data_IF_444838560917
#
_entry.id   IF_444838560917
#
_cell.length_a   1.000
_cell.length_b   1.000
_cell.length_c   1.000
_cell.angle_alpha   90.00
_cell.angle_beta   90.00
_cell.angle_gamma   90.00
#
_symmetry.space_group_name_H-M   'P 1'
#
loop_
_entity.id
_entity.type
_entity.pdbx_description
1 polymer ?
#
# COMPACT_ATOMS: atom_id res chain seq x y z
N UNK A 1 45.13 -7.65 -9.21
CA UNK A 1 43.58 -7.64 -10.35
C UNK A 1 42.67 -8.38 -10.33
N UNK A 2 42.80 -9.52 -9.95
CA UNK A 2 41.51 -10.58 -9.94
C UNK A 2 40.86 -9.69 -8.83
N UNK A 3 41.79 -9.70 -7.40
CA UNK A 3 40.81 -8.67 -6.69
C UNK A 3 39.97 -7.29 -6.89
N UNK A 4 40.97 -6.35 -7.53
CA UNK A 4 40.40 -5.24 -8.06
C UNK A 4 39.18 -5.18 -8.94
N UNK A 5 39.07 -6.07 -9.59
CA UNK A 5 38.07 -6.84 -11.13
C UNK A 5 36.42 -7.21 -9.96
N UNK A 6 36.69 -8.12 -8.77
CA UNK A 6 35.83 -8.44 -7.95
C UNK A 6 35.30 -7.55 -7.21
N UNK A 7 36.08 -6.53 -6.32
CA UNK A 7 35.32 -5.59 -5.93
C UNK A 7 34.29 -3.82 -6.74
N UNK A 8 35.25 -4.04 -8.25
CA UNK A 8 34.67 -3.38 -8.93
C UNK A 8 33.27 -3.85 -9.40
N UNK A 9 32.96 -5.22 -9.50
CA UNK A 9 31.61 -6.17 -10.03
C UNK A 9 30.79 -5.99 -8.77
N UNK A 10 31.03 -5.80 -7.86
CA UNK A 10 30.38 -6.22 -6.61
C UNK A 10 29.81 -4.33 -6.47
N UNK A 11 30.76 -3.67 -6.21
CA UNK A 11 30.45 -1.79 -6.30
C UNK A 11 29.03 -1.32 -7.64
N UNK A 12 29.51 -2.20 -8.48
CA UNK A 12 28.27 -1.77 -10.01
C UNK A 12 27.12 -2.56 -9.66
N UNK A 13 27.02 -3.58 -8.90
CA UNK A 13 25.83 -4.18 -8.51
C UNK A 13 24.48 -3.72 -7.28
N UNK A 14 25.79 -3.06 -6.79
CA UNK A 14 25.05 -2.38 -5.64
C UNK A 14 24.26 -0.91 -6.17
N UNK A 15 25.03 -0.01 -6.60
CA UNK A 15 24.49 0.79 -7.76
C UNK A 15 23.50 0.44 -8.87
N UNK A 16 23.14 -0.66 -9.49
CA UNK A 16 21.99 -1.03 -9.89
C UNK A 16 21.01 -1.35 -9.17
N UNK A 17 21.25 -1.75 -7.82
CA UNK A 17 20.02 -1.61 -6.99
C UNK A 17 19.33 -0.95 -6.63
N UNK A 18 19.83 0.25 -6.62
CA UNK A 18 19.20 1.74 -6.11
C UNK A 18 18.34 2.27 -7.26
N UNK A 19 17.53 1.44 -8.12
CA UNK A 19 16.61 2.06 -8.69
C UNK A 19 15.77 3.26 -8.30
N UNK A 20 15.73 4.21 -9.11
CA UNK A 20 14.09 5.08 -9.01
C UNK A 20 13.20 4.98 -7.85
N UNK A 21 13.68 5.18 -6.29
CA UNK A 21 12.83 5.19 -5.07
C UNK A 21 12.31 6.70 -5.04
N UNK A 22 12.97 7.98 -5.79
CA UNK A 22 12.52 8.89 -5.53
C UNK A 22 12.21 9.70 -6.96
N UNK A 23 11.63 8.44 -8.19
CA UNK A 23 11.06 9.13 -9.24
C UNK A 23 9.86 10.05 -9.36
N UNK A 24 9.12 9.83 -8.13
CA UNK A 24 8.00 10.83 -7.81
C UNK A 24 8.01 11.72 -7.04
N UNK A 25 7.35 12.44 -6.72
CA UNK A 25 7.13 13.43 -5.72
C UNK A 25 6.27 12.74 -4.64
N UNK A 26 6.91 13.20 -3.38
CA UNK A 26 5.79 12.85 -2.25
C UNK A 26 4.46 13.55 -2.39
N UNK A 27 3.32 13.07 -1.94
CA UNK A 27 2.03 13.37 -1.99
C UNK A 27 1.72 14.67 -1.52
N UNK A 28 2.66 14.74 -0.39
CA UNK A 28 2.26 16.18 0.15
C UNK A 28 3.33 17.95 -0.33
N UNK A 29 4.18 17.07 -1.60
CA UNK A 29 5.37 18.31 -2.32
C UNK A 29 3.93 17.96 -3.75
N UNK A 30 2.82 17.50 -4.00
CA UNK A 30 1.68 18.12 -4.63
C UNK A 30 0.70 19.37 -4.37
N UNK A 31 0.69 20.25 -3.30
CA UNK A 31 0.06 20.89 -2.47
C UNK A 31 -1.46 21.06 -3.46
N UNK A 32 -1.73 21.70 -4.43
CA UNK A 32 -2.57 21.58 -4.91
C UNK A 32 -3.18 20.28 -5.35
N UNK A 33 -2.89 19.11 -5.79
CA UNK A 33 -3.34 17.46 -6.31
C UNK A 33 -2.94 16.93 -4.89
N UNK A 34 -2.82 16.80 -4.11
CA UNK A 34 -3.05 16.31 -2.87
C UNK A 34 -4.34 16.38 -2.10
N UNK A 35 -5.34 15.79 -2.67
CA UNK A 35 -6.71 15.71 -1.99
C UNK A 35 -6.76 15.11 -0.93
N UNK A 36 -7.48 15.23 0.35
CA UNK A 36 -7.74 15.00 1.62
C UNK A 36 -8.05 13.23 1.09
N UNK A 37 -8.97 12.85 0.20
CA UNK A 37 -9.06 11.61 -0.23
C UNK A 37 -7.96 11.08 -0.55
N UNK A 38 -6.71 10.91 -1.02
CA UNK A 38 -5.69 10.50 -1.10
C UNK A 38 -4.96 9.77 0.33
N UNK A 39 -4.98 9.96 1.43
CA UNK A 39 -4.43 9.92 2.36
C UNK A 39 -5.21 8.36 2.62
N UNK A 40 -3.85 7.35 3.23
CA UNK A 40 -4.18 6.29 3.14
C UNK A 40 -5.51 5.61 3.78
N UNK A 41 -6.21 6.07 5.08
CA UNK A 41 -7.18 5.59 5.28
C UNK A 41 -8.46 6.67 5.15
N UNK A 42 -8.84 7.18 3.81
CA UNK A 42 -9.54 7.86 3.60
C UNK A 42 -11.00 6.87 4.11
N UNK A 43 -11.83 7.23 4.81
CA UNK A 43 -13.21 7.06 5.10
C UNK A 43 -14.06 6.33 4.10
N UNK A 44 -14.08 6.51 2.88
CA UNK A 44 -14.17 5.98 1.74
C UNK A 44 -13.91 4.97 1.47
N UNK A 45 -12.04 4.31 1.45
CA UNK A 45 -11.84 3.49 1.49
C UNK A 45 -11.98 2.08 2.32
N UNK A 46 -11.90 2.58 3.50
CA UNK A 46 -12.68 2.21 4.81
C UNK A 46 -13.92 1.16 4.22
N UNK A 47 -15.25 2.00 4.23
CA UNK A 47 -16.12 1.92 3.89
C UNK A 47 -16.68 0.93 2.39
N UNK A 48 -15.52 1.03 1.15
CA UNK A 48 -15.11 0.36 0.16
C UNK A 48 -14.73 -1.01 0.65
N UNK A 49 -13.38 -1.48 1.54
CA UNK A 49 -12.94 -2.45 1.87
C UNK A 49 -14.04 -2.98 2.62
N UNK A 50 -14.94 -2.36 3.73
CA UNK A 50 -16.39 -2.84 4.63
C UNK A 50 -17.38 -4.34 3.44
N UNK A 51 -17.49 -2.95 2.39
CA UNK A 51 -18.43 -3.67 1.59
C UNK A 51 -18.12 -4.32 0.80
N UNK A 52 -17.06 -4.70 0.02
CA UNK A 52 -16.21 -5.96 -0.79
C UNK A 52 -15.83 -7.07 0.94
N UNK A 53 -15.61 -6.86 2.02
CA UNK A 53 -15.76 -8.02 2.68
C UNK A 53 -16.81 -8.32 3.29
N UNK A 54 -18.03 -7.56 3.65
CA UNK A 54 -19.48 -8.34 3.52
C UNK A 54 -19.66 -8.85 2.45
N UNK A 55 -19.45 -8.66 1.36
CA UNK A 55 -20.42 -9.38 -0.01
C UNK A 55 -19.51 -10.69 0.27
N UNK A 56 -18.14 -10.94 0.29
CA UNK A 56 -17.61 -11.24 0.12
C UNK A 56 -17.42 -12.81 1.46
N UNK A 57 -17.59 -12.29 2.33
CA UNK A 57 -17.72 -12.80 3.91
C UNK A 57 -19.04 -12.81 4.77
N UNK A 58 -20.16 -12.56 4.26
CA UNK A 58 -21.33 -11.74 5.16
C UNK A 58 -21.41 -13.36 6.09
N UNK A 59 -21.26 -14.69 5.25
CA UNK A 59 -21.31 -15.83 6.08
C UNK A 59 -20.43 -16.00 7.36
N UNK A 60 -19.65 -15.53 7.50
CA UNK A 60 -18.23 -15.44 8.41
C UNK A 60 -18.35 -14.41 9.31
N UNK A 61 -19.98 -13.15 9.38
CA UNK A 61 -19.63 -12.36 10.01
C UNK A 61 -18.18 -11.30 9.69
N UNK A 62 -18.82 -10.21 9.48
CA UNK A 62 -18.11 -8.47 9.07
C UNK A 62 -17.54 -8.01 10.24
N UNK A 63 -16.76 -7.35 10.43
CA UNK A 63 -16.24 -6.45 11.20
C UNK A 63 -17.37 -5.55 12.51
N UNK A 64 -18.54 -5.57 12.15
CA UNK A 64 -19.66 -5.52 13.34
C UNK A 64 -19.80 -5.95 14.23
N UNK A 65 -19.48 -6.87 14.65
CA UNK A 65 -19.98 -7.81 16.08
C UNK A 65 -20.51 -6.60 16.87
N UNK A 66 -21.83 -6.08 16.27
CA UNK A 66 -22.79 -5.11 17.14
C UNK A 66 -24.06 -4.19 17.23
N UNK A 67 -24.47 -4.92 15.91
CA UNK A 67 -25.64 -4.45 15.28
C UNK A 67 -25.90 -4.54 14.08
N UNK A 68 -26.83 -5.20 14.21
CA UNK A 68 -28.25 -6.16 12.81
C UNK A 68 -28.09 -7.18 11.77
N UNK A 69 -27.79 -8.21 12.58
CA UNK A 69 -27.70 -9.55 12.18
C UNK A 69 -28.92 -10.52 11.60
N UNK A 70 -29.32 -10.47 10.37
CA UNK A 70 -29.79 -12.32 10.48
C UNK A 70 -28.57 -13.03 9.02
N UNK A 71 -27.56 -12.97 9.05
CA UNK A 71 -27.07 -14.24 10.36
C UNK A 71 -27.50 -15.49 9.54
N UNK A 72 -26.40 -16.18 8.91
CA UNK A 72 -26.35 -17.51 8.71
C UNK A 72 -24.99 -17.73 9.82
N UNK A 73 -25.45 -17.95 11.38
CA UNK A 73 -25.39 -18.38 12.02
C UNK A 73 -26.83 -18.05 13.29
#
# INVERSE_FOLDING_TARGET
>A
MKKLIKNSVIILLVVSATGCASLGVEPWERDLLAKDEMLMSSDLDAAVDDHIYFSKEASSGGRSFGGGGCGCN
#
